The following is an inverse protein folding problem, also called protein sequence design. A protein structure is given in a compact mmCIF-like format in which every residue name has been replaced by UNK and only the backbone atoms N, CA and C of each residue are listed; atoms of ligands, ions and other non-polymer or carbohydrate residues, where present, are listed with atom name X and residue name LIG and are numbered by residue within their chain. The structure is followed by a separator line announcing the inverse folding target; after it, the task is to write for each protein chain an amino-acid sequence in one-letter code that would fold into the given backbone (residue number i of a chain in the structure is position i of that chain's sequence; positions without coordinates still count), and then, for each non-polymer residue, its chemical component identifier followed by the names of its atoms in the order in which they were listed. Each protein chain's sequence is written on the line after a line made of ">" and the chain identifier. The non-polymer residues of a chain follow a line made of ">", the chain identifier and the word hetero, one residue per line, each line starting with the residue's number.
data_IF_445309154478
#
_entry.id   IF_445309154478
#
_cell.length_a   1.000
_cell.length_b   1.000
_cell.length_c   1.000
_cell.angle_alpha   90.00
_cell.angle_beta   90.00
_cell.angle_gamma   90.00
#
_symmetry.space_group_name_H-M   'P 1'
#
loop_
_entity.id
_entity.type
_entity.pdbx_description
1 polymer ?
#
# COMPACT_ATOMS: atom_id res chain seq x y z
N UNK A 1 53.28 -17.34 7.29
CA UNK A 1 52.50 -17.58 6.45
C UNK A 1 51.16 -18.69 6.78
N UNK A 2 50.90 -18.41 7.99
CA UNK A 2 49.43 -19.04 8.55
C UNK A 2 48.16 -18.41 8.79
N UNK A 3 48.39 -17.46 9.04
CA UNK A 3 47.27 -16.12 9.44
C UNK A 3 46.23 -16.06 8.38
N UNK A 4 46.78 -15.44 7.05
CA UNK A 4 46.30 -15.61 5.76
C UNK A 4 45.54 -16.22 5.22
N UNK A 5 46.11 -18.04 5.46
CA UNK A 5 45.32 -19.24 4.90
C UNK A 5 43.60 -18.81 5.96
N UNK A 6 43.88 -18.69 7.16
CA UNK A 6 42.68 -18.78 8.35
C UNK A 6 42.11 -17.82 8.33
N UNK A 7 42.14 -16.65 7.61
CA UNK A 7 41.11 -15.28 7.33
C UNK A 7 40.55 -16.11 5.53
N UNK A 8 41.60 -16.55 4.85
CA UNK A 8 40.62 -16.68 3.77
C UNK A 8 39.40 -18.00 4.01
N UNK A 9 39.62 -18.95 5.30
CA UNK A 9 38.78 -20.16 5.64
C UNK A 9 37.81 -19.80 6.26
N UNK A 10 37.48 -18.57 7.24
CA UNK A 10 36.70 -18.16 7.75
C UNK A 10 35.44 -17.13 6.89
N UNK A 11 36.58 -16.47 5.91
CA UNK A 11 35.59 -15.80 4.56
C UNK A 11 34.74 -16.94 4.11
N UNK A 12 35.61 -18.12 3.40
CA UNK A 12 34.81 -19.12 2.89
C UNK A 12 33.89 -19.96 3.66
N UNK A 13 34.09 -19.86 5.23
CA UNK A 13 32.97 -20.50 5.78
C UNK A 13 31.87 -19.24 5.77
N UNK A 14 31.93 -17.94 6.54
CA UNK A 14 30.56 -16.98 6.37
C UNK A 14 30.22 -16.56 5.42
N UNK A 15 30.45 -16.12 4.10
CA UNK A 15 29.76 -15.94 3.23
C UNK A 15 28.68 -17.07 2.85
N UNK A 16 28.77 -18.26 2.42
CA UNK A 16 27.70 -19.50 2.25
C UNK A 16 26.70 -19.64 3.68
N UNK A 17 27.20 -18.63 4.81
CA UNK A 17 25.72 -19.14 6.07
C UNK A 17 25.32 -17.78 5.76
N UNK A 18 25.71 -16.57 5.47
CA UNK A 18 24.83 -15.47 5.00
C UNK A 18 23.92 -15.51 3.78
N UNK A 19 24.10 -16.73 2.42
CA UNK A 19 23.50 -17.03 1.30
C UNK A 19 22.73 -18.09 2.34
N UNK A 20 22.14 -18.68 3.31
CA UNK A 20 20.98 -19.22 4.02
C UNK A 20 20.07 -18.15 4.19
N UNK A 21 20.11 -16.65 4.01
CA UNK A 21 19.28 -16.01 4.11
C UNK A 21 18.33 -16.64 3.45
N UNK A 22 17.01 -17.79 4.70
CA UNK A 22 16.16 -18.02 4.49
C UNK A 22 15.57 -18.27 3.03
N UNK A 23 15.31 -19.32 2.16
CA UNK A 23 14.44 -19.72 0.82
C UNK A 23 13.26 -19.70 1.80
N UNK A 24 12.53 -18.96 2.49
CA UNK A 24 11.51 -19.22 2.78
C UNK A 24 10.79 -18.40 1.58
N UNK A 25 10.71 -19.42 0.80
CA UNK A 25 9.15 -19.42 -0.14
C UNK A 25 8.68 -19.95 0.78
N UNK A 26 7.90 -18.91 1.12
CA UNK A 26 6.33 -18.66 1.80
C UNK A 26 6.04 -19.01 0.74
N UNK A 27 5.52 -20.76 0.68
CA UNK A 27 4.10 -21.14 -0.59
C UNK A 27 3.37 -20.40 -0.15
N UNK A 28 2.78 -19.00 -0.68
CA UNK A 28 1.17 -18.61 -0.64
C UNK A 28 0.18 -19.78 -0.95
N UNK A 29 0.24 -20.60 0.91
CA UNK A 29 -0.98 -21.45 0.72
C UNK A 29 -2.05 -20.57 -0.19
N UNK A 30 -2.77 -20.72 -0.78
CA UNK A 30 -3.67 -20.26 -1.45
C UNK A 30 -4.80 -20.36 -0.83
N UNK A 31 -4.76 -19.33 0.88
CA UNK A 31 -5.42 -19.32 1.70
C UNK A 31 -5.94 -17.72 0.99
N UNK A 32 -6.77 -17.04 0.43
CA UNK A 32 -7.66 -15.94 0.14
C UNK A 32 -8.11 -15.48 1.30
N UNK A 33 -7.30 -14.80 2.16
CA UNK A 33 -6.94 -13.98 3.60
C UNK A 33 -7.90 -13.33 3.37
N UNK A 34 -9.37 -13.82 3.98
CA UNK A 34 -10.99 -13.41 4.29
C UNK A 34 -10.25 -11.44 4.83
N UNK A 35 -10.65 -11.13 3.59
CA UNK A 35 -10.25 -9.49 4.68
C UNK A 35 -11.93 -9.32 5.78
N UNK A 36 -10.74 -9.43 7.03
CA UNK A 36 -12.07 -9.61 8.43
C UNK A 36 -11.39 -8.42 9.05
N UNK A 37 -12.12 -7.20 8.84
CA UNK A 37 -11.68 -5.87 9.21
C UNK A 37 -13.02 -4.59 8.99
N UNK A 38 -12.36 -3.93 9.42
CA UNK A 38 -13.62 -2.37 9.44
C UNK A 38 -13.71 -2.20 7.29
N UNK A 39 -14.54 -1.43 7.70
CA UNK A 39 -14.85 -1.46 5.74
C UNK A 39 -13.33 -0.28 5.66
N UNK A 40 -13.00 0.01 4.42
CA UNK A 40 -12.24 0.70 3.97
C UNK A 40 -11.56 0.20 3.14
N UNK A 41 -9.84 1.07 3.00
CA UNK A 41 -8.79 0.05 2.06
C UNK A 41 -7.93 -0.46 2.28
N UNK A 42 -7.83 -1.52 1.39
CA UNK A 42 -7.11 -2.68 1.37
C UNK A 42 -6.08 -2.43 0.48
N UNK A 43 -5.01 -3.26 1.05
CA UNK A 43 -4.04 -2.78 -0.30
C UNK A 43 -2.99 -4.40 0.38
N UNK A 44 -2.87 -5.38 -1.47
CA UNK A 44 -2.08 -6.24 -1.35
C UNK A 44 -0.45 -6.27 -2.21
N UNK A 45 0.54 -6.53 -2.05
CA UNK A 45 1.99 -6.35 -2.40
C UNK A 45 2.18 -7.82 -3.19
N UNK A 46 1.35 -8.95 -3.13
CA UNK A 46 1.44 -9.81 -3.74
C UNK A 46 0.72 -10.38 -4.47
N UNK A 47 0.31 -9.71 -5.52
CA UNK A 47 -1.13 -10.20 -6.36
C UNK A 47 -2.31 -10.79 -5.29
N UNK A 48 -2.71 -10.69 -3.84
CA UNK A 48 -3.44 -10.80 -3.46
C UNK A 48 -3.87 -12.13 -2.41
N UNK A 49 -2.86 -12.59 -2.53
CA UNK A 49 -2.52 -13.39 -1.26
C UNK A 49 -2.25 -13.07 -0.26
N UNK A 50 -1.91 -11.75 0.46
CA UNK A 50 -2.43 -11.07 1.81
C UNK A 50 -2.61 -9.44 1.01
N UNK A 51 -3.49 -8.96 2.26
CA UNK A 51 -3.88 -7.50 2.40
C UNK A 51 -3.70 -7.23 3.49
N UNK A 52 -3.08 -5.79 3.25
CA UNK A 52 -3.02 -4.75 4.85
C UNK A 52 -3.71 -3.60 4.57
N UNK A 53 -4.44 -2.89 5.96
CA UNK A 53 -5.34 -1.96 5.79
C UNK A 53 -4.54 -0.91 5.66
N UNK A 54 -5.00 0.31 4.77
CA UNK A 54 -4.79 1.46 4.67
C UNK A 54 -5.50 2.93 4.65
N UNK A 55 -5.86 3.10 6.39
CA UNK A 55 -6.80 3.81 6.44
C UNK A 55 -6.47 4.95 7.65
N UNK A 56 -4.87 5.33 7.33
CA UNK A 56 -4.50 6.27 8.52
C UNK A 56 -4.96 7.80 7.71
N UNK A 57 -5.26 8.63 8.39
CA UNK A 57 -5.90 9.85 8.43
C UNK A 57 -4.66 10.88 8.82
N UNK A 58 -3.65 11.42 7.65
CA UNK A 58 -2.81 12.34 8.36
C UNK A 58 -3.15 13.57 9.37
N UNK A 59 -3.69 14.05 9.68
CA UNK A 59 -3.90 15.36 10.42
C UNK A 59 -4.19 14.89 11.73
N UNK A 60 -4.57 13.86 12.19
CA UNK A 60 -4.82 13.77 13.15
C UNK A 60 -4.03 11.50 13.96
N UNK A 61 -3.70 10.92 12.79
CA UNK A 61 -3.57 9.57 13.54
C UNK A 61 -4.79 8.87 13.51
N UNK A 62 -5.93 9.31 13.09
CA UNK A 62 -7.21 8.71 13.37
C UNK A 62 -7.14 7.80 11.69
N UNK A 63 -8.33 6.96 11.74
CA UNK A 63 -8.91 6.70 10.90
C UNK A 63 -9.40 6.71 10.26
N UNK A 64 -9.91 6.18 8.58
CA UNK A 64 -10.53 6.66 7.51
C UNK A 64 -11.29 5.34 7.30
N UNK A 65 -11.46 4.23 8.00
CA UNK A 65 -12.20 2.83 8.25
C UNK A 65 -13.19 3.34 8.66
N UNK A 66 -14.40 2.28 8.22
CA UNK A 66 -16.28 2.07 8.57
C UNK A 66 -16.97 3.28 7.80
N UNK A 67 -16.18 3.94 6.86
CA UNK A 67 -16.76 4.76 5.68
C UNK A 67 -17.36 3.85 4.40
N UNK A 68 -18.47 3.70 4.03
CA UNK A 68 -18.86 3.58 3.09
C UNK A 68 -17.64 3.72 0.98
N UNK A 69 -17.22 3.20 0.84
CA UNK A 69 -15.98 3.41 -0.25
C UNK A 69 -17.01 2.93 -2.02
N UNK A 70 -17.06 4.79 -2.30
CA UNK A 70 -18.00 4.22 -3.39
C UNK A 70 -16.85 4.00 -5.06
N UNK A 71 -15.77 4.56 -4.59
CA UNK A 71 -15.02 4.83 -6.18
C UNK A 71 -13.24 5.37 -5.41
N UNK A 72 -12.55 4.73 -5.93
CA UNK A 72 -11.04 4.91 -5.71
C UNK A 72 -10.32 4.73 -7.00
N UNK A 73 -9.30 5.71 -7.48
CA UNK A 73 -8.74 5.72 -8.65
C UNK A 73 -7.31 6.11 -8.82
N UNK A 74 -6.68 6.06 -8.97
CA UNK A 74 -5.15 6.73 -9.05
C UNK A 74 -5.00 7.85 -10.49
N UNK A 75 -4.22 8.84 -9.72
CA UNK A 75 -4.06 9.95 -10.30
C UNK A 75 -2.83 9.70 -11.86
N UNK A 76 -3.61 9.93 -13.63
CA UNK A 76 -3.69 9.48 -14.47
C UNK A 76 -1.86 9.91 -14.85
N UNK A 77 -1.65 11.05 -14.11
CA UNK A 77 -0.04 11.38 -14.47
C UNK A 77 0.98 10.78 -13.47
N UNK A 78 0.40 9.89 -12.10
CA UNK A 78 1.55 10.05 -11.07
C UNK A 78 0.70 8.64 -10.00
N UNK A 79 1.20 7.67 -10.33
CA UNK A 79 0.67 6.46 -9.82
C UNK A 79 0.76 6.73 -8.34
N UNK A 80 1.41 6.78 -8.20
CA UNK A 80 1.87 7.68 -6.40
C UNK A 80 0.83 8.18 -5.52
N UNK A 81 -0.22 9.14 -6.46
CA UNK A 81 -1.19 9.84 -5.99
C UNK A 81 -2.79 9.02 -6.68
N UNK A 82 -3.77 8.43 -5.44
CA UNK A 82 -4.83 8.38 -5.28
C UNK A 82 -5.76 8.57 -4.69
N UNK A 83 -7.07 8.89 -5.25
CA UNK A 83 -8.39 9.93 -5.00
C UNK A 83 -9.26 8.36 -4.58
N UNK A 84 -9.93 9.03 -3.48
CA UNK A 84 -11.18 7.81 -3.40
C UNK A 84 -12.22 8.73 -2.37
N UNK A 85 -13.34 8.38 -3.38
CA UNK A 85 -14.55 8.99 -2.63
C UNK A 85 -15.41 8.16 -1.90
N UNK A 86 -15.74 8.52 -0.42
CA UNK A 86 -16.80 8.22 0.46
C UNK A 86 -17.83 8.89 0.87
N UNK A 87 -18.93 8.31 1.33
CA UNK A 87 -20.27 8.86 1.80
C UNK A 87 -19.57 9.95 2.91
N UNK A 88 -18.51 9.60 3.96
CA UNK A 88 -17.98 11.05 4.60
C UNK A 88 -16.79 11.75 3.91
N UNK A 89 -16.72 11.74 2.73
CA UNK A 89 -15.97 12.38 2.40
C UNK A 89 -15.05 12.26 0.87
N UNK A 90 -14.30 12.98 0.29
CA UNK A 90 -13.46 13.27 -0.80
C UNK A 90 -11.87 12.79 0.13
N UNK A 91 -11.00 12.17 -0.50
CA UNK A 91 -9.76 12.01 -0.03
C UNK A 91 -8.73 12.02 -1.00
N UNK A 92 -7.73 11.93 -0.66
CA UNK A 92 -6.34 11.94 -1.80
C UNK A 92 -5.20 11.11 -0.53
N UNK A 93 -4.55 10.63 -1.38
CA UNK A 93 -3.21 9.56 -0.80
C UNK A 93 -2.31 9.98 -1.71
N UNK A 94 -0.83 10.80 -1.25
CA UNK A 94 0.01 10.87 -2.19
C UNK A 94 1.53 10.22 -1.81
N UNK A 95 1.28 8.90 -1.11
CA UNK A 95 2.05 7.82 -1.18
C UNK A 95 1.74 6.81 -0.89
N UNK A 96 0.78 6.55 -2.15
CA UNK A 96 0.34 4.76 -2.78
C UNK A 96 -0.74 4.52 -1.99
N UNK A 97 -1.44 5.32 -0.94
CA UNK A 97 -2.47 4.67 -0.18
C UNK A 97 -2.02 4.82 1.28
N UNK A 98 -0.73 4.90 1.26
CA UNK A 98 -0.37 3.98 3.00
C UNK A 98 -1.11 5.57 3.88
N UNK A 99 -1.46 6.64 3.71
CA UNK A 99 -1.82 7.57 4.50
C UNK A 99 -2.59 9.06 3.42
N UNK A 100 -4.02 9.06 4.11
CA UNK A 100 -4.90 9.90 3.31
C UNK A 100 -5.03 11.16 3.97
N UNK A 101 -5.20 12.14 3.34
CA UNK A 101 -5.48 13.39 3.49
C UNK A 101 -7.25 13.83 3.06
N UNK A 102 -8.06 14.47 3.65
CA UNK A 102 -9.58 14.88 3.58
C UNK A 102 -9.36 16.08 2.43
N UNK A 103 -9.73 16.24 1.37
CA UNK A 103 -10.26 17.30 0.68
C UNK A 103 -11.30 17.83 1.03
N UNK A 104 -12.83 17.28 1.19
CA UNK A 104 -13.66 17.67 1.76
C UNK A 104 -14.83 16.63 2.48
N UNK A 105 -15.79 17.33 3.09
CA UNK A 105 -16.52 16.34 3.79
C UNK A 105 -17.89 15.98 3.30
N UNK A 106 -18.21 16.28 1.62
CA UNK A 106 -18.76 15.94 0.63
C UNK A 106 -19.33 14.18 0.24
N UNK A 107 -20.57 13.64 0.45
CA UNK A 107 -20.81 12.40 0.01
C UNK A 107 -20.91 12.50 -1.47
N UNK A 108 -19.75 11.72 -1.92
CA UNK A 108 -19.35 11.78 -3.07
C UNK A 108 -19.96 10.17 -4.05
N UNK A 109 -20.72 10.09 -5.02
CA UNK A 109 -20.65 8.69 -5.66
C UNK A 109 -19.47 8.28 -6.60
N UNK A 110 -19.61 8.99 -7.23
CA UNK A 110 -18.74 8.75 -8.54
C UNK A 110 -17.62 10.46 -8.56
N UNK A 111 -16.49 10.03 -9.34
CA UNK A 111 -15.80 11.05 -9.63
C UNK A 111 -14.67 10.86 -11.31
N UNK A 112 -14.33 12.02 -11.82
CA UNK A 112 -13.93 11.30 -12.63
C UNK A 112 -11.98 12.66 -12.96
N UNK A 113 -11.34 12.38 -13.45
CA UNK A 113 -10.04 12.97 -13.29
C UNK A 113 -9.98 13.34 -14.84
N UNK A 114 -9.48 14.59 -14.88
CA UNK A 114 -9.30 15.00 -16.45
C UNK A 114 -7.93 14.63 -16.86
N UNK A 115 -8.09 14.13 -18.21
CA UNK A 115 -7.05 13.47 -18.95
C UNK A 115 -6.22 14.22 -19.01
N UNK A 116 -6.56 15.40 -19.73
CA UNK A 116 -5.67 16.21 -20.04
C UNK A 116 -4.60 17.03 -19.17
N UNK A 117 -5.40 17.90 -18.10
CA UNK A 117 -4.81 18.73 -16.95
C UNK A 117 -5.04 18.10 -15.24
N UNK A 118 -3.55 17.90 -14.91
CA UNK A 118 -3.38 17.57 -13.47
C UNK A 118 -4.56 18.29 -12.44
N UNK A 119 -4.84 18.24 -11.18
CA UNK A 119 -5.69 18.55 -10.59
C UNK A 119 -7.13 18.91 -11.11
N UNK A 120 -7.66 18.63 -12.29
CA UNK A 120 -9.18 19.03 -12.37
C UNK A 120 -9.66 17.78 -11.79
N UNK A 121 -11.16 17.93 -11.18
CA UNK A 121 -11.44 16.62 -10.84
C UNK A 121 -12.79 17.07 -10.68
N UNK A 122 -14.38 16.31 -11.47
CA UNK A 122 -15.64 16.06 -11.34
C UNK A 122 -15.95 15.01 -10.81
N UNK A 123 -17.10 15.46 -10.00
CA UNK A 123 -17.99 14.37 -9.31
C UNK A 123 -19.77 15.15 -9.38
N UNK A 124 -20.04 14.13 -9.20
CA UNK A 124 -22.06 13.79 -8.82
C UNK A 124 -22.02 13.67 -7.20
#
# INVERSE_FOLDING_TARGET
>A
MKSKKIFFIISALIIPLILSACNFAFAPGGGSSKVTGPKGVYKSGNQGDTWLEQNTLEANATSIASQDIRQISFDIFDSNIIYRAANGGFFISQNNGDSWKKLNDLPINDFVLNPKTRGIIYFS
#
